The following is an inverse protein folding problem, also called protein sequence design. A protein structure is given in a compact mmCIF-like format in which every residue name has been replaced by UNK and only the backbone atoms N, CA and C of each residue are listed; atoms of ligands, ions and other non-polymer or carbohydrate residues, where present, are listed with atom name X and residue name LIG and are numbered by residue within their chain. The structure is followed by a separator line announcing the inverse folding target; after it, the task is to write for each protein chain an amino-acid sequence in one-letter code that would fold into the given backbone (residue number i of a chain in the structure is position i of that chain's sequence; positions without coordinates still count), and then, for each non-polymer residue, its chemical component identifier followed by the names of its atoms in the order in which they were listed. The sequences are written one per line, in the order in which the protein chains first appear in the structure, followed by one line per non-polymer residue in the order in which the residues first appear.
data_IF_438223368248
#
_entry.id   IF_438223368248
#
_cell.length_a   1.000
_cell.length_b   1.000
_cell.length_c   1.000
_cell.angle_alpha   90.00
_cell.angle_beta   90.00
_cell.angle_gamma   90.00
#
_symmetry.space_group_name_H-M   'P 1'
#
loop_
_entity.id
_entity.type
_entity.pdbx_description
1 polymer ?
#
# COMPACT_ATOMS: atom_id res chain seq x y z
N UNK A 1 -31.32 -3.47 -13.48
CA UNK A 1 -30.21 -4.26 -13.30
C UNK A 1 -29.92 -3.98 -11.74
N UNK A 2 -29.32 -4.52 -10.34
CA UNK A 2 -28.85 -3.98 -9.51
C UNK A 2 -27.37 -3.13 -9.13
N UNK A 3 -27.97 -2.14 -8.55
CA UNK A 3 -26.74 -1.30 -8.69
C UNK A 3 -25.39 -2.09 -8.02
N UNK A 4 -24.45 -1.54 -8.77
CA UNK A 4 -22.77 -2.39 -8.97
C UNK A 4 -22.05 -1.78 -7.53
N UNK A 5 -21.95 -2.17 -6.37
CA UNK A 5 -21.17 -1.44 -5.78
C UNK A 5 -19.22 -1.63 -5.45
N UNK A 6 -18.98 -0.45 -5.91
CA UNK A 6 -17.75 -0.47 -6.41
C UNK A 6 -17.13 -1.05 -5.09
N UNK A 7 -17.13 -0.15 -3.93
CA UNK A 7 -16.62 -0.82 -2.58
C UNK A 7 -16.41 -2.48 -2.46
N UNK A 8 -17.64 -3.25 -2.59
CA UNK A 8 -17.39 -4.67 -2.85
C UNK A 8 -16.04 -5.25 -3.24
N UNK A 9 -15.63 -4.89 -4.36
CA UNK A 9 -14.76 -4.89 -5.24
C UNK A 9 -13.28 -5.23 -4.61
N UNK A 10 -12.79 -4.26 -3.71
CA UNK A 10 -11.80 -3.94 -2.92
C UNK A 10 -12.13 -4.23 -1.28
N UNK A 11 -13.46 -5.14 -1.19
CA UNK A 11 -13.53 -5.05 0.42
C UNK A 11 -12.38 -5.86 1.44
N UNK A 12 -12.00 -6.31 0.74
CA UNK A 12 -10.90 -7.38 1.55
C UNK A 12 -10.10 -6.63 1.39
N UNK A 13 -9.37 -5.34 1.24
CA UNK A 13 -8.33 -4.13 1.40
C UNK A 13 -8.80 -3.33 2.62
N UNK A 14 -10.29 -2.62 2.21
CA UNK A 14 -10.78 -2.31 3.22
C UNK A 14 -10.78 -2.73 4.49
N UNK A 15 -11.43 -3.91 4.64
CA UNK A 15 -10.98 -4.43 5.86
C UNK A 15 -9.78 -4.50 6.44
N UNK A 16 -8.84 -5.21 5.86
CA UNK A 16 -7.30 -5.00 6.33
C UNK A 16 -6.81 -3.27 6.81
N UNK A 17 -7.20 -2.57 5.76
CA UNK A 17 -7.23 -1.24 6.28
C UNK A 17 -7.85 -0.91 7.14
N UNK A 18 -9.38 -1.34 7.91
CA UNK A 18 -9.79 -1.21 9.27
C UNK A 18 -9.04 -1.53 10.26
N UNK A 19 -8.38 -2.56 10.22
CA UNK A 19 -7.95 -3.49 11.06
C UNK A 19 -6.55 -2.84 11.49
N UNK A 20 -5.79 -2.04 10.47
CA UNK A 20 -4.68 -1.64 10.61
C UNK A 20 -4.81 -0.15 10.95
N UNK A 21 -5.89 0.43 11.44
CA UNK A 21 -6.58 1.49 11.73
C UNK A 21 -6.28 2.52 11.03
N UNK A 22 -6.39 2.40 9.58
CA UNK A 22 -6.52 3.31 8.67
C UNK A 22 -7.69 3.37 7.59
N UNK A 23 -8.58 2.86 8.48
CA UNK A 23 -9.56 2.98 7.73
C UNK A 23 -10.73 3.32 9.06
N UNK A 24 -11.59 4.53 9.30
CA UNK A 24 -12.58 4.74 9.81
C UNK A 24 -13.89 3.96 9.31
N UNK A 25 -14.94 4.11 10.53
CA UNK A 25 -16.08 3.31 9.96
C UNK A 25 -16.77 4.16 9.45
N UNK A 26 -17.04 5.55 9.68
CA UNK A 26 -18.20 6.35 9.19
C UNK A 26 -17.57 6.74 7.89
N UNK A 27 -18.62 7.20 6.68
CA UNK A 27 -18.06 7.86 5.46
C UNK A 27 -17.41 9.06 5.41
N UNK A 28 -17.54 9.81 6.71
CA UNK A 28 -16.39 10.86 7.50
C UNK A 28 -15.02 10.28 7.78
N UNK A 29 -13.96 11.44 8.19
CA UNK A 29 -12.96 11.02 8.57
C UNK A 29 -12.50 10.77 10.21
N UNK A 30 -11.48 10.67 10.83
CA UNK A 30 -11.15 10.20 12.27
C UNK A 30 -12.33 11.20 13.32
N UNK A 31 -12.59 10.40 14.00
CA UNK A 31 -13.44 11.04 14.86
C UNK A 31 -12.91 10.91 16.25
N UNK A 32 -13.06 11.35 17.43
CA UNK A 32 -12.75 11.03 18.78
C UNK A 32 -13.60 9.84 19.49
N UNK A 33 -13.57 8.73 19.02
CA UNK A 33 -14.04 7.64 19.03
C UNK A 33 -13.03 6.65 19.73
N UNK A 34 -13.86 4.75 20.36
CA UNK A 34 -12.72 3.83 20.53
C UNK A 34 -11.48 3.49 19.09
N UNK A 35 -12.15 3.90 17.96
CA UNK A 35 -11.54 3.18 16.61
C UNK A 35 -10.67 3.95 16.91
N UNK A 36 -10.47 5.34 16.40
CA UNK A 36 -9.37 6.70 16.58
C UNK A 36 -8.67 6.30 17.58
N UNK A 37 -8.96 5.93 18.65
CA UNK A 37 -7.99 6.24 20.24
C UNK A 37 -6.95 4.44 19.83
N UNK A 38 -8.02 3.62 19.32
CA UNK A 38 -6.71 2.06 18.88
C UNK A 38 -5.68 2.58 17.88
N UNK A 39 -6.56 3.15 16.60
CA UNK A 39 -5.51 3.71 15.75
C UNK A 39 -4.48 4.40 16.31
N UNK A 40 -4.73 5.53 16.68
CA UNK A 40 -3.75 6.24 16.94
C UNK A 40 -2.37 5.39 18.35
N UNK A 41 -3.14 4.52 19.11
CA UNK A 41 -2.24 3.68 20.10
C UNK A 41 -1.31 2.92 18.85
N UNK A 42 -2.24 1.96 17.91
CA UNK A 42 -1.56 1.02 17.22
C UNK A 42 -0.54 1.50 16.06
N UNK A 43 -0.66 2.96 15.60
CA UNK A 43 0.29 3.05 14.42
C UNK A 43 1.53 3.88 15.65
N UNK A 44 1.26 4.53 16.77
CA UNK A 44 2.19 5.14 17.45
C UNK A 44 3.14 4.10 18.07
N UNK A 45 2.30 3.03 18.77
CA UNK A 45 3.64 1.81 19.23
C UNK A 45 4.32 0.74 18.19
N UNK A 46 3.25 0.12 17.15
CA UNK A 46 3.51 -0.51 16.53
C UNK A 46 4.48 -0.09 15.13
N UNK A 47 4.16 1.22 14.41
CA UNK A 47 5.00 1.65 13.17
C UNK A 47 5.96 2.28 13.84
N UNK A 48 5.06 3.56 14.62
CA UNK A 48 6.49 5.22 14.96
C UNK A 48 7.36 4.36 16.07
N UNK A 49 6.95 3.51 16.68
CA UNK A 49 8.15 3.27 18.03
C UNK A 49 8.88 2.18 17.47
N UNK A 50 8.35 1.32 16.65
CA UNK A 50 9.80 -0.04 15.62
C UNK A 50 10.55 1.50 14.92
N UNK A 51 10.06 2.30 14.35
CA UNK A 51 11.02 3.21 13.36
C UNK A 51 11.86 3.62 14.08
N UNK A 52 11.68 4.53 15.09
CA UNK A 52 11.99 5.02 16.51
C UNK A 52 13.55 4.42 17.14
N UNK A 53 13.25 3.16 17.40
CA UNK A 53 14.71 2.24 17.98
C UNK A 53 15.40 1.87 16.93
N UNK A 54 15.13 1.78 15.33
CA UNK A 54 15.65 1.46 14.36
C UNK A 54 16.82 2.75 13.87
N UNK A 55 15.76 3.95 14.08
CA UNK A 55 16.73 5.14 13.62
C UNK A 55 17.41 5.30 14.44
N UNK A 56 17.15 5.26 15.83
CA UNK A 56 18.16 5.59 17.00
C UNK A 56 19.38 4.26 16.52
N UNK A 57 19.14 3.78 16.50
CA UNK A 57 20.63 2.72 15.97
C UNK A 57 21.50 2.78 15.01
N UNK A 58 20.97 3.33 13.82
CA UNK A 58 21.99 4.30 13.22
C UNK A 58 23.26 4.97 13.40
N UNK A 59 22.69 5.63 14.62
CA UNK A 59 23.58 7.00 15.21
C UNK A 59 25.41 5.57 16.26
N UNK A 60 24.95 4.06 16.69
CA UNK A 60 25.29 3.41 17.45
C UNK A 60 26.17 2.16 16.27
N UNK A 61 25.56 2.73 14.90
CA UNK A 61 26.20 1.59 13.88
C UNK A 61 27.09 1.86 13.03
N UNK A 62 26.98 3.15 12.81
CA UNK A 62 27.11 4.35 11.66
C UNK A 62 28.82 4.31 11.49
N UNK A 63 29.69 3.79 12.51
CA UNK A 63 31.14 3.27 12.22
C UNK A 63 31.57 2.38 11.18
N UNK A 64 30.29 1.39 11.51
CA UNK A 64 30.77 -0.23 10.93
C UNK A 64 29.42 0.39 9.43
N UNK A 65 30.28 0.36 8.12
CA UNK A 65 29.80 0.36 7.02
C UNK A 65 28.61 -0.62 6.44
N UNK A 66 29.57 -2.18 6.85
CA UNK A 66 28.39 -2.88 6.76
C UNK A 66 27.03 -3.08 7.82
N UNK A 67 27.28 -2.88 8.97
CA UNK A 67 26.53 -2.60 9.36
C UNK A 67 25.23 -1.80 9.49
N UNK A 68 25.78 -0.55 9.12
CA UNK A 68 25.30 0.55 8.47
C UNK A 68 23.89 0.52 7.50
N UNK A 69 24.76 -0.66 6.66
CA UNK A 69 24.04 -0.80 4.89
C UNK A 69 23.12 -1.79 5.32
N UNK A 70 23.44 -3.12 6.18
CA UNK A 70 21.96 -3.60 6.87
C UNK A 70 20.90 -2.91 7.41
N UNK A 71 20.84 -1.63 8.27
CA UNK A 71 20.09 -0.84 9.19
C UNK A 71 19.50 -0.18 7.90
N UNK A 72 20.09 0.81 7.06
CA UNK A 72 19.71 1.74 6.54
C UNK A 72 18.86 1.66 5.52
N UNK A 73 18.15 0.58 4.65
CA UNK A 73 17.63 0.08 3.72
C UNK A 73 16.57 -0.23 4.61
N UNK A 74 16.33 -0.99 5.80
CA UNK A 74 15.33 -1.25 5.88
C UNK A 74 14.77 0.05 7.12
N UNK A 75 15.49 0.92 7.41
CA UNK A 75 14.95 2.17 8.38
C UNK A 75 14.30 3.12 7.81
N UNK A 76 15.30 3.24 5.84
CA UNK A 76 14.29 4.51 5.30
C UNK A 76 13.17 3.93 4.86
N UNK A 77 12.74 2.43 4.45
CA UNK A 77 11.59 1.96 4.08
C UNK A 77 10.53 2.36 5.07
N UNK A 78 11.19 2.28 6.37
CA UNK A 78 9.77 1.83 7.27
C UNK A 78 9.82 3.66 7.85
N UNK A 79 10.81 4.01 7.56
CA UNK A 79 10.50 6.18 8.12
C UNK A 79 9.38 6.42 7.11
N UNK A 80 9.47 5.61 5.05
CA UNK A 80 8.38 6.08 4.45
C UNK A 80 6.84 5.64 4.75
N UNK A 81 6.82 4.37 5.40
CA UNK A 81 5.64 3.69 5.80
C UNK A 81 5.23 4.45 6.75
N UNK A 82 5.60 5.40 7.68
CA UNK A 82 5.14 6.38 8.68
C UNK A 82 4.48 7.60 8.01
N UNK A 83 5.66 7.86 6.71
CA UNK A 83 4.96 9.20 5.98
C UNK A 83 3.80 8.76 5.13
N UNK A 84 3.67 7.77 4.94
CA UNK A 84 2.12 7.20 3.61
C UNK A 84 1.35 7.05 5.25
N UNK A 85 1.32 6.51 5.77
CA UNK A 85 0.52 6.52 7.00
C UNK A 85 0.01 8.09 7.39
N UNK A 86 0.80 9.06 7.69
CA UNK A 86 0.63 10.74 8.16
C UNK A 86 -0.16 10.99 6.29
N UNK A 87 0.13 11.08 5.63
CA UNK A 87 -0.38 11.09 4.64
C UNK A 87 -1.59 10.94 3.86
N UNK A 88 -1.90 9.71 4.22
CA UNK A 88 -3.70 8.54 4.20
C UNK A 88 -4.42 9.19 5.08
N UNK A 89 -3.98 9.17 6.60
CA UNK A 89 -4.39 9.60 7.39
C UNK A 89 -5.16 11.09 7.37
N UNK A 90 -4.29 12.02 6.90
CA UNK A 90 -4.43 13.57 6.61
C UNK A 90 -5.62 13.65 5.34
N UNK A 91 -5.47 12.60 4.64
CA UNK A 91 -6.23 12.98 3.00
C UNK A 91 -7.72 11.80 2.99
N UNK A 92 -7.58 11.43 4.16
CA UNK A 92 -8.97 10.24 4.18
C UNK A 92 -10.33 10.42 4.34
N UNK A 93 -10.30 12.34 4.48
CA UNK A 93 -12.36 12.58 4.31
C UNK A 93 -12.32 12.67 2.64
N UNK A 94 -10.99 12.82 1.85
CA UNK A 94 -10.80 13.41 0.66
C UNK A 94 -11.66 11.38 -0.23
N UNK A 95 -10.63 10.61 0.30
CA UNK A 95 -10.57 9.10 -0.21
C UNK A 95 -12.15 8.66 0.02
N UNK A 96 -12.63 8.92 0.97
CA UNK A 96 -13.94 9.11 1.79
C UNK A 96 -15.07 9.60 0.51
N UNK A 97 -14.91 11.02 0.02
CA UNK A 97 -15.83 11.90 -0.84
C UNK A 97 -15.67 10.73 -2.23
N UNK A 98 -14.34 10.49 -2.75
CA UNK A 98 -14.13 9.35 -3.68
C UNK A 98 -14.78 7.99 -3.77
N UNK A 99 -14.67 7.11 -2.78
CA UNK A 99 -15.47 6.27 -2.83
C UNK A 99 -17.21 6.26 -2.70
N UNK A 100 -17.72 7.53 -2.32
CA UNK A 100 -18.90 7.54 -2.09
C UNK A 100 -19.40 8.36 -3.55
N UNK A 101 -18.64 8.81 -4.19
CA UNK A 101 -18.68 9.57 -5.44
C UNK A 101 -18.38 8.35 -7.07
N UNK A 102 -17.98 7.49 -6.45
CA UNK A 102 -17.51 6.13 -7.28
C UNK A 102 -18.91 5.27 -7.15
N UNK A 103 -19.98 5.29 -6.13
CA UNK A 103 -21.08 4.48 -6.08
C UNK A 103 -21.97 5.60 -6.46
N UNK A 104 -22.26 6.73 -6.76
CA UNK A 104 -22.96 7.38 -8.00
C UNK A 104 -24.14 6.99 -8.66
N UNK A 105 -24.72 7.49 -9.49
CA UNK A 105 -25.67 7.32 -10.54
C UNK A 105 -24.98 7.15 -11.66
N UNK A 106 -24.54 7.99 -12.20
CA UNK A 106 -23.43 8.34 -13.86
C UNK A 106 -21.86 7.32 -13.37
N UNK A 107 -21.64 6.57 -12.38
CA UNK A 107 -20.14 5.60 -12.38
C UNK A 107 -21.15 4.67 -12.29
N UNK A 108 -22.26 4.14 -12.40
CA UNK A 108 -22.96 3.00 -12.47
C UNK A 108 -22.87 2.33 -14.21
N UNK A 109 -22.47 0.77 -14.26
CA UNK A 109 -22.70 0.11 -15.67
C UNK A 109 -24.49 0.09 -15.72
N UNK A 110 -24.62 0.62 -17.06
CA UNK A 110 -26.03 0.22 -17.36
C UNK A 110 -25.92 -0.81 -18.11
N UNK A 111 -25.44 -2.07 -18.60
CA UNK A 111 -25.51 -2.71 -18.77
C UNK A 111 -24.59 -4.03 -18.93
N UNK A 112 -24.83 -5.09 -19.03
CA UNK A 112 -24.08 -6.98 -18.92
C UNK A 112 -23.05 -6.60 -19.98
N UNK A 113 -22.92 -5.59 -20.75
CA UNK A 113 -22.30 -5.45 -21.99
C UNK A 113 -21.08 -4.14 -21.43
N UNK A 114 -21.12 -3.29 -20.99
CA UNK A 114 -20.88 -2.43 -19.94
C UNK A 114 -20.14 -3.70 -18.71
N UNK A 115 -20.84 -4.45 -18.38
CA UNK A 115 -19.95 -4.90 -16.81
C UNK A 115 -18.66 -5.71 -17.43
N UNK A 116 -18.64 -6.61 -18.73
CA UNK A 116 -17.79 -7.18 -19.55
C UNK A 116 -16.81 -6.00 -19.61
N UNK A 117 -16.15 -5.07 -19.85
CA UNK A 117 -15.60 -3.85 -19.51
C UNK A 117 -15.20 -3.51 -18.17
N UNK A 118 -15.51 -3.81 -17.27
CA UNK A 118 -15.25 -3.70 -16.09
C UNK A 118 -14.41 -4.96 -15.43
N UNK A 119 -14.64 -6.32 -15.44
CA UNK A 119 -13.85 -7.49 -15.35
C UNK A 119 -12.69 -7.61 -15.56
N UNK A 120 -12.04 -7.24 -16.70
CA UNK A 120 -10.43 -7.51 -16.57
C UNK A 120 -9.84 -6.19 -15.51
N UNK A 121 -10.24 -4.98 -15.05
CA UNK A 121 -9.59 -4.06 -14.78
C UNK A 121 -9.75 -4.56 -13.45
N UNK A 122 -10.53 -5.13 -12.55
CA UNK A 122 -11.41 -5.65 -11.52
C UNK A 122 -10.17 -7.33 -11.47
N UNK A 123 -10.65 -8.29 -12.53
CA UNK A 123 -9.17 -9.12 -12.64
C UNK A 123 -7.83 -8.65 -11.58
N UNK A 124 -7.02 -7.81 -12.90
CA UNK A 124 -5.71 -7.16 -12.97
C UNK A 124 -5.80 -6.74 -11.63
N UNK A 125 -6.37 -5.71 -10.74
CA UNK A 125 -6.12 -5.30 -9.59
C UNK A 125 -6.21 -6.74 -8.33
N UNK A 126 -7.12 -7.84 -8.81
CA UNK A 126 -7.08 -8.80 -7.85
C UNK A 126 -5.97 -9.69 -7.73
N UNK A 127 -5.20 -9.79 -9.18
CA UNK A 127 -4.34 -10.91 -9.33
C UNK A 127 -2.75 -9.91 -8.75
N UNK A 128 -2.69 -8.71 -9.01
CA UNK A 128 -1.82 -8.19 -8.31
C UNK A 128 -1.77 -7.71 -6.93
N UNK A 129 -3.00 -7.56 -6.13
CA UNK A 129 -3.16 -7.79 -5.24
C UNK A 129 -2.96 -8.62 -4.25
N UNK A 130 -3.32 -10.06 -5.02
CA UNK A 130 -2.90 -11.27 -4.31
C UNK A 130 -1.13 -11.77 -4.72
N UNK A 131 -0.80 -11.48 -5.57
CA UNK A 131 0.69 -11.59 -6.11
C UNK A 131 1.57 -11.03 -5.57
N UNK A 132 1.22 -9.35 -4.92
CA UNK A 132 2.06 -8.58 -3.91
C UNK A 132 2.41 -9.23 -2.86
N UNK A 133 1.38 -9.78 -2.04
CA UNK A 133 1.64 -10.61 -0.96
C UNK A 133 2.82 -11.64 -0.78
N UNK A 134 2.96 -12.49 -1.97
CA UNK A 134 3.81 -13.29 -2.08
C UNK A 134 4.89 -12.76 -1.78
N UNK A 135 5.06 -12.16 -2.18
CA UNK A 135 6.93 -11.55 -1.70
C UNK A 135 7.25 -11.05 -0.55
N UNK A 136 5.98 -10.31 -0.17
CA UNK A 136 6.10 -9.65 1.06
C UNK A 136 5.74 -10.93 1.92
N UNK A 137 4.91 -11.55 2.14
CA UNK A 137 4.95 -12.87 3.00
C UNK A 137 6.40 -13.62 3.40
N UNK A 138 6.74 -13.50 2.46
CA UNK A 138 8.22 -14.70 2.27
C UNK A 138 9.38 -13.98 2.67
N UNK A 139 9.78 -12.77 2.36
CA UNK A 139 10.05 -11.44 2.94
C UNK A 139 10.31 -11.43 4.86
N UNK A 140 8.97 -11.06 4.93
CA UNK A 140 8.81 -10.93 6.48
C UNK A 140 8.98 -12.37 7.33
N UNK A 141 8.43 -13.30 6.81
CA UNK A 141 8.33 -15.00 7.32
C UNK A 141 10.41 -14.91 7.65
N UNK A 142 11.35 -15.02 6.59
CA UNK A 142 12.59 -15.38 6.49
C UNK A 142 13.03 -14.39 7.39
N UNK A 143 12.87 -13.11 7.37
CA UNK A 143 13.48 -11.77 8.34
C UNK A 143 12.66 -12.26 9.97
N UNK A 144 11.59 -12.79 10.05
CA UNK A 144 11.36 -13.00 11.75
C UNK A 144 11.85 -14.24 12.16
N UNK A 145 12.59 -15.02 11.32
CA UNK A 145 12.48 -16.66 11.27
C UNK A 145 14.36 -16.82 11.44
N UNK A 146 14.95 -15.90 10.48
CA UNK A 146 16.61 -15.71 9.93
C UNK A 146 17.18 -16.30 11.90
N UNK A 147 16.67 -15.61 12.88
CA UNK A 147 17.86 -15.79 13.98
C UNK A 147 17.53 -17.19 14.89
N UNK A 148 16.29 -17.50 14.63
CA UNK A 148 16.22 -18.87 15.07
C UNK A 148 16.52 -20.09 14.05
N UNK A 149 16.81 -19.75 12.89
CA UNK A 149 17.42 -20.91 12.03
C UNK A 149 18.85 -20.82 11.75
N UNK A 150 19.43 -19.31 12.21
CA UNK A 150 21.05 -19.53 12.15
C UNK A 150 21.33 -19.99 13.85
N UNK A 151 20.54 -20.20 15.17
CA UNK A 151 20.88 -20.10 16.09
C UNK A 151 21.20 -19.06 17.00
N UNK A 152 21.19 -18.01 16.56
CA UNK A 152 21.70 -16.68 17.12
C UNK A 152 20.94 -16.42 18.30
N UNK A 153 19.36 -16.75 17.84
CA UNK A 153 18.54 -16.50 19.01
C UNK A 153 19.44 -16.95 20.80
N UNK A 154 20.23 -17.69 20.73
CA UNK A 154 20.98 -18.37 21.63
C UNK A 154 22.05 -16.94 21.90
N UNK A 155 22.43 -16.21 21.71
CA UNK A 155 22.81 -15.04 21.59
C UNK A 155 22.13 -13.99 21.86
N UNK A 156 20.79 -13.76 22.01
CA UNK A 156 19.84 -12.77 22.19
C UNK A 156 19.97 -11.92 20.72
N UNK A 157 20.25 -12.35 19.67
CA UNK A 157 20.22 -11.84 18.21
C UNK A 157 18.59 -11.57 18.06
N UNK A 158 18.51 -10.18 17.92
CA UNK A 158 16.85 -10.02 17.50
C UNK A 158 16.78 -9.74 15.88
N UNK A 159 15.53 -10.08 15.28
CA UNK A 159 14.75 -10.16 13.96
C UNK A 159 15.40 -8.59 13.18
N UNK A 160 16.04 -7.75 13.88
CA UNK A 160 16.75 -6.75 13.20
C UNK A 160 16.92 -5.82 13.93
N UNK A 161 18.32 -5.33 13.68
CA UNK A 161 19.17 -4.21 14.45
C UNK A 161 18.44 -3.09 14.60
N UNK A 162 18.26 -3.12 16.19
CA UNK A 162 17.48 -2.08 16.78
C UNK A 162 18.45 -1.57 18.55
N UNK A 163 18.04 -0.09 18.88
CA UNK A 163 18.35 0.15 19.78
C UNK A 163 17.50 0.64 20.81
N UNK A 164 17.58 -0.12 21.88
CA UNK A 164 16.20 -0.01 23.21
C UNK A 164 16.87 0.56 24.41
N UNK A 165 16.62 1.30 25.19
CA UNK A 165 16.82 1.54 26.08
C UNK A 165 17.46 0.97 27.34
N UNK A 166 16.67 -0.15 27.44
CA UNK A 166 16.82 -1.24 28.04
C UNK A 166 17.43 -2.49 27.89
N UNK A 167 17.82 -3.62 28.87
CA UNK A 167 18.20 -4.62 28.41
C UNK A 167 18.35 -5.54 27.27
N UNK A 168 18.34 -5.72 26.20
CA UNK A 168 17.22 -6.86 25.39
C UNK A 168 17.95 -8.12 25.85
N UNK A 169 19.03 -8.37 26.61
CA UNK A 169 19.32 -9.93 26.49
C UNK A 169 19.18 -10.15 27.63
N UNK A 170 18.32 -9.98 28.25
CA UNK A 170 17.30 -10.59 29.99
C UNK A 170 16.10 -10.84 29.53
N UNK A 171 15.71 -12.21 30.01
CA UNK A 171 14.30 -12.08 30.14
C UNK A 171 13.38 -11.44 31.00
N UNK A 172 12.36 -11.00 31.01
CA UNK A 172 11.59 -11.61 29.68
C UNK A 172 11.97 -10.44 28.74
N UNK A 173 12.45 -9.35 28.50
CA UNK A 173 12.53 -8.55 27.51
C UNK A 173 12.94 -8.80 26.62
N UNK A 174 13.59 -9.72 26.02
CA UNK A 174 14.25 -10.04 25.05
C UNK A 174 12.76 -10.82 24.17
N UNK A 175 12.33 -11.16 24.83
CA UNK A 175 10.48 -12.22 24.24
C UNK A 175 10.07 -11.02 23.97
N UNK A 176 9.71 -10.24 24.89
CA UNK A 176 8.98 -9.17 24.36
C UNK A 176 9.38 -8.23 23.26
N UNK A 177 10.62 -8.31 23.04
CA UNK A 177 11.35 -6.92 22.51
C UNK A 177 10.58 -7.99 20.93
N UNK A 178 11.36 -9.28 20.85
CA UNK A 178 11.18 -10.18 19.59
C UNK A 178 9.78 -10.25 18.80
N UNK A 179 8.59 -10.47 19.72
CA UNK A 179 7.40 -10.51 19.14
C UNK A 179 6.71 -8.88 18.76
N UNK A 180 7.19 -7.89 19.44
CA UNK A 180 7.14 -6.65 19.04
C UNK A 180 7.79 -6.30 17.93
N UNK A 181 8.67 -6.71 17.73
CA UNK A 181 9.82 -6.35 16.21
C UNK A 181 8.55 -6.74 15.48
N UNK A 182 8.39 -8.96 15.10
CA UNK A 182 7.56 -9.21 14.49
C UNK A 182 6.19 -8.60 14.25
N UNK A 183 5.78 -8.50 15.31
CA UNK A 183 4.40 -8.15 15.08
C UNK A 183 4.21 -6.54 14.25
N UNK A 184 5.73 -5.53 14.72
CA UNK A 184 5.47 -4.28 13.89
C UNK A 184 5.70 -4.53 12.73
N UNK A 185 6.88 -5.07 11.69
CA UNK A 185 7.34 -5.15 10.66
C UNK A 185 5.64 -6.01 10.18
N UNK A 186 5.52 -6.88 10.51
CA UNK A 186 3.95 -7.52 9.81
C UNK A 186 2.99 -6.31 9.47
N UNK A 187 2.27 -5.90 10.91
CA UNK A 187 1.84 -4.94 10.93
C UNK A 187 2.14 -3.85 9.90
N UNK A 188 3.02 -3.37 9.59
CA UNK A 188 3.93 -1.60 9.05
C UNK A 188 3.79 -2.58 7.35
N UNK A 189 3.97 -3.91 7.16
CA UNK A 189 3.87 -4.03 5.47
C UNK A 189 2.30 -4.36 5.49
N UNK A 190 1.80 -4.72 6.11
CA UNK A 190 0.27 -4.82 5.78
C UNK A 190 -0.41 -3.41 5.77
N UNK A 191 0.12 -2.41 6.67
CA UNK A 191 -0.57 -1.10 6.21
C UNK A 191 -0.07 -0.63 4.60
N UNK A 192 1.30 -1.08 4.36
CA UNK A 192 2.10 -0.43 3.50
C UNK A 192 0.86 -0.83 1.97
N UNK A 193 0.98 -2.19 2.21
CA UNK A 193 0.85 -3.04 0.96
C UNK A 193 -0.67 -2.61 0.50
N UNK A 194 -1.39 -2.53 1.38
CA UNK A 194 -3.05 -2.05 1.51
C UNK A 194 -3.19 -0.53 0.55
N UNK A 195 -2.32 0.44 1.68
CA UNK A 195 -2.22 2.01 1.06
C UNK A 195 -1.98 1.91 -0.72
N UNK A 196 -0.87 1.13 -1.12
CA UNK A 196 -0.39 1.26 -2.32
C UNK A 196 -1.35 0.44 -3.24
N UNK A 197 -2.35 -0.81 -2.78
CA UNK A 197 -3.21 -1.50 -3.43
C UNK A 197 -4.49 -0.24 -3.32
N UNK A 198 -5.24 -0.04 -2.97
CA UNK A 198 -6.37 1.08 -2.50
C UNK A 198 -5.91 2.22 -3.79
N UNK A 199 -4.64 2.51 -3.71
CA UNK A 199 -4.15 3.62 -4.90
C UNK A 199 -4.19 3.12 -5.91
N UNK A 200 -3.60 1.64 -6.83
CA UNK A 200 -3.98 1.45 -8.02
C UNK A 200 -5.33 1.25 -8.10
N UNK A 201 -6.50 0.81 -7.18
CA UNK A 201 -7.61 0.77 -7.25
C UNK A 201 -8.09 1.73 -8.10
N UNK A 202 -8.08 2.73 -7.13
CA UNK A 202 -8.18 4.38 -7.83
C UNK A 202 -8.25 4.46 -9.16
N UNK A 203 -6.61 3.77 -9.40
CA UNK A 203 -6.16 4.86 -10.79
C UNK A 203 -7.27 3.27 -12.09
N UNK A 204 -7.50 2.13 -11.81
CA UNK A 204 -8.21 0.83 -12.10
C UNK A 204 -9.39 1.56 -12.09
N UNK A 205 -10.47 2.07 -11.19
CA UNK A 205 -11.43 2.46 -11.33
C UNK A 205 -11.47 3.39 -12.54
N UNK A 206 -10.63 4.61 -12.52
CA UNK A 206 -10.21 5.86 -13.76
C UNK A 206 -10.44 5.00 -14.94
N UNK A 207 -9.55 4.37 -15.02
CA UNK A 207 -9.59 3.62 -15.88
C UNK A 207 -10.91 3.27 -16.91
N UNK A 208 -11.36 2.06 -16.17
CA UNK A 208 -12.65 1.44 -16.17
C UNK A 208 -13.82 2.29 -16.50
N UNK A 209 -14.00 3.45 -15.84
CA UNK A 209 -14.94 4.39 -15.97
C UNK A 209 -14.54 5.08 -17.54
N UNK A 210 -13.71 5.25 -17.99
CA UNK A 210 -13.15 6.04 -19.22
C UNK A 210 -13.65 4.91 -20.11
N UNK A 211 -13.66 3.68 -20.44
CA UNK A 211 -14.02 2.58 -21.25
C UNK A 211 -15.13 2.51 -21.26
N UNK A 212 -16.15 2.95 -19.71
CA UNK A 212 -17.77 3.04 -19.63
C UNK A 212 -18.00 3.83 -20.68
N UNK A 213 -17.30 5.29 -20.85
CA UNK A 213 -17.62 6.64 -21.48
C UNK A 213 -17.34 6.31 -23.03
N UNK A 214 -16.42 5.12 -23.23
CA UNK A 214 -15.96 5.39 -24.64
C UNK A 214 -16.87 4.21 -25.27
N UNK A 215 -17.31 3.21 -24.06
CA UNK A 215 -18.96 2.29 -24.69
C UNK A 215 -20.16 3.48 -25.14
N UNK A 216 -20.80 4.12 -24.02
CA UNK A 216 -21.67 5.11 -24.23
C UNK A 216 -21.78 5.70 -25.88
N UNK A 217 -20.34 6.48 -25.60
CA UNK A 217 -19.80 7.24 -27.22
C UNK A 217 -20.15 6.64 -28.30
N UNK A 218 -19.81 5.14 -28.16
CA UNK A 218 -19.93 4.56 -29.71
C UNK A 218 -21.21 4.18 -29.86
N UNK A 219 -22.05 4.12 -28.43
CA UNK A 219 -23.48 3.44 -28.74
C UNK A 219 -24.32 4.82 -28.71
N UNK A 220 -24.09 5.78 -29.10
CA UNK A 220 -24.76 7.22 -29.66
C UNK A 220 -25.63 6.65 -30.36
N UNK A 221 -26.68 6.50 -30.61
CA UNK A 221 -27.84 6.52 -30.89
C UNK A 221 -29.35 6.72 -30.63
N UNK A 222 -30.41 6.86 -31.26
CA UNK A 222 -31.34 7.36 -30.84
C UNK A 222 -32.12 8.75 -32.14
N UNK A 223 -33.32 8.78 -31.94
CA UNK A 223 -33.65 10.42 -32.64
C UNK A 223 -33.05 11.27 -31.90
N UNK A 224 -32.87 12.77 -32.67
CA UNK A 224 -31.99 14.14 -32.48
C UNK A 224 -32.31 14.11 -30.58
N UNK A 225 -33.29 14.32 -30.45
CA UNK A 225 -33.64 14.72 -28.71
C UNK A 225 -33.30 13.58 -27.68
N UNK A 226 -33.27 12.40 -28.14
CA UNK A 226 -32.27 10.95 -27.08
C UNK A 226 -31.02 11.21 -27.42
N UNK A 227 -30.57 11.47 -28.63
CA UNK A 227 -29.00 11.34 -29.33
C UNK A 227 -28.65 12.78 -28.54
N UNK A 228 -29.44 13.91 -28.36
CA UNK A 228 -28.53 14.87 -27.46
C UNK A 228 -28.82 15.01 -25.90
N UNK A 229 -29.65 14.03 -25.24
CA UNK A 229 -29.74 13.58 -23.95
C UNK A 229 -28.55 13.17 -23.52
N UNK A 230 -28.70 11.78 -24.34
CA UNK A 230 -27.42 10.51 -24.61
C UNK A 230 -26.50 11.25 -24.34
N UNK A 231 -25.75 12.55 -25.35
CA UNK A 231 -24.38 13.32 -25.41
C UNK A 231 -24.14 14.25 -24.54
N UNK A 232 -25.26 14.69 -23.92
CA UNK A 232 -24.93 15.61 -22.28
C UNK A 232 -24.81 14.58 -21.12
N UNK A 233 -25.27 13.43 -21.19
CA UNK A 233 -24.89 12.67 -20.06
C UNK A 233 -23.56 11.72 -20.15
N UNK A 234 -23.02 11.56 -21.23
CA UNK A 234 -21.46 11.38 -21.44
C UNK A 234 -20.54 12.26 -21.32
N UNK A 235 -20.98 13.30 -21.78
CA UNK A 235 -20.32 14.78 -21.30
C UNK A 235 -19.95 15.25 -19.73
N UNK A 236 -21.32 15.38 -19.16
CA UNK A 236 -21.40 14.83 -17.52
C UNK A 236 -20.43 13.74 -16.95
N UNK A 237 -20.73 12.38 -17.90
CA UNK A 237 -20.04 11.82 -17.08
C UNK A 237 -17.97 11.54 -17.21
N UNK A 238 -17.79 12.29 -18.34
CA UNK A 238 -16.57 12.83 -18.80
C UNK A 238 -15.81 13.37 -17.44
N UNK A 239 -16.29 14.87 -17.61
CA UNK A 239 -16.33 15.98 -16.19
C UNK A 239 -16.22 15.04 -15.14
N UNK A 240 -17.30 14.22 -15.04
CA UNK A 240 -16.98 13.39 -13.33
C UNK A 240 -15.84 12.69 -13.34
N UNK A 241 -15.30 11.88 -14.55
CA UNK A 241 -14.35 10.98 -14.63
C UNK A 241 -12.69 11.85 -14.49
N UNK A 242 -12.61 12.91 -14.59
CA UNK A 242 -11.86 13.66 -14.60
C UNK A 242 -11.49 14.26 -13.44
N UNK A 243 -12.44 15.01 -12.88
CA UNK A 243 -12.74 15.26 -11.22
C UNK A 243 -12.31 14.20 -10.03
N UNK A 244 -12.45 13.28 -10.91
CA UNK A 244 -12.18 11.45 -9.71
C UNK A 244 -10.98 11.68 -10.19
N UNK A 245 -10.47 11.50 -10.95
CA UNK A 245 -9.23 11.49 -11.45
C UNK A 245 -7.85 12.38 -10.76
N UNK A 246 -8.22 13.38 -10.81
CA UNK A 246 -7.81 14.83 -10.26
C UNK A 246 -7.63 14.44 -9.05
N UNK A 247 -8.79 14.13 -8.45
CA UNK A 247 -8.98 14.08 -6.38
C UNK A 247 -8.53 13.08 -6.32
N UNK A 248 -8.29 11.83 -6.94
CA UNK A 248 -7.49 10.62 -7.00
C UNK A 248 -6.46 10.73 -6.87
N UNK A 249 -5.53 11.34 -7.69
CA UNK A 249 -4.41 12.10 -7.71
C UNK A 249 -3.65 13.05 -6.20
N UNK A 250 -4.37 13.92 -5.52
CA UNK A 250 -4.38 14.80 -4.81
C UNK A 250 -4.27 13.71 -4.07
N UNK A 251 -4.85 12.99 -3.72
CA UNK A 251 -4.57 12.27 -2.75
C UNK A 251 -3.47 11.41 -2.13
N UNK A 252 -3.60 11.47 -3.23
CA UNK A 252 -1.59 10.00 -3.30
C UNK A 252 -0.69 10.79 -4.14
N UNK A 253 -0.21 11.93 -4.69
CA UNK A 253 0.05 12.56 -4.64
C UNK A 253 2.21 12.41 -4.70
N UNK A 254 2.25 13.05 -2.90
CA UNK A 254 2.95 13.13 -2.29
C UNK A 254 3.62 11.34 -1.70
N UNK A 255 2.51 10.51 -1.75
CA UNK A 255 2.94 9.12 -1.33
C UNK A 255 3.62 8.48 -2.33
N UNK A 256 2.69 8.95 -3.43
CA UNK A 256 3.76 8.41 -4.39
C UNK A 256 5.41 8.89 -4.72
N UNK A 257 5.00 9.88 -4.70
CA UNK A 257 6.50 10.83 -5.10
C UNK A 257 7.52 10.49 -3.99
N UNK A 258 6.84 9.82 -2.44
CA UNK A 258 7.85 9.46 -1.35
C UNK A 258 8.20 8.28 -1.75
N UNK A 259 7.43 7.13 -2.35
CA UNK A 259 7.35 5.59 -2.62
C UNK A 259 8.59 5.86 -3.99
N UNK A 260 8.75 6.64 -4.76
CA UNK A 260 9.46 6.43 -6.23
C UNK A 260 11.45 6.63 -5.64
N UNK A 261 11.08 7.46 -4.87
CA UNK A 261 12.23 8.28 -4.21
C UNK A 261 12.53 7.44 -3.21
N UNK A 262 12.37 6.68 -2.56
CA UNK A 262 12.48 5.50 -1.27
C UNK A 262 12.58 4.50 -2.29
N UNK A 263 11.74 3.71 -3.29
CA UNK A 263 12.62 2.43 -3.60
C UNK A 263 13.62 2.53 -4.28
N UNK A 264 14.17 3.64 -5.10
CA UNK A 264 15.58 4.02 -5.91
C UNK A 264 16.89 3.80 -5.13
N UNK A 265 16.35 4.48 -3.82
CA UNK A 265 17.78 4.25 -2.78
C UNK A 265 17.37 2.82 -2.45
N UNK A 266 16.36 2.20 -1.54
CA UNK A 266 16.80 1.38 -0.94
C UNK A 266 16.80 -0.14 -2.02
N UNK A 267 16.17 0.37 -3.25
CA UNK A 267 16.57 -1.16 -4.32
C UNK A 267 18.68 -0.93 -4.45
N UNK A 268 18.92 0.19 -4.84
CA UNK A 268 20.17 0.00 -4.78
C UNK A 268 21.27 0.01 -3.65
N UNK A 269 20.60 0.59 -2.77
CA UNK A 269 21.14 -0.08 -1.26
C UNK A 269 21.20 -1.96 -1.25
N UNK A 270 19.84 -1.99 -1.44
CA UNK A 270 19.83 -3.70 -1.22
C UNK A 270 20.65 -4.42 -2.43
N UNK A 271 20.85 -4.07 -3.55
CA UNK A 271 21.49 -4.53 -5.06
C UNK A 271 23.16 -4.60 -4.15
N UNK A 272 23.68 -3.48 -3.41
CA UNK A 272 24.78 -3.76 -2.84
C UNK A 272 25.15 -4.84 -1.93
N UNK A 273 24.08 -4.93 -0.73
CA UNK A 273 24.01 -5.77 0.12
C UNK A 273 24.10 -7.47 -0.11
N UNK A 274 23.79 -7.19 -1.67
CA UNK A 274 23.48 -8.48 -2.34
C UNK A 274 24.90 -9.18 -2.93
N UNK A 275 25.86 -8.24 -3.07
CA UNK A 275 27.55 -8.60 -3.46
C UNK A 275 28.01 -9.16 -2.20
N UNK A 276 27.44 -8.49 -0.92
CA UNK A 276 28.13 -9.00 0.34
C UNK A 276 28.27 -10.17 0.56
N UNK A 277 27.07 -10.67 0.13
CA UNK A 277 26.45 -12.73 1.05
C UNK A 277 26.61 -13.21 0.12
N UNK A 278 26.82 -14.61 0.87
CA UNK A 278 26.68 -15.62 -0.16
C UNK A 278 25.62 -15.80 -0.80
N UNK A 279 25.46 -16.26 -2.48
CA UNK A 279 24.50 -16.39 -3.14
C UNK A 279 23.41 -17.25 -3.01
N UNK A 280 23.90 -18.53 -2.40
CA UNK A 280 22.94 -19.47 -1.49
C UNK A 280 22.49 -19.39 -0.30
N UNK A 281 22.72 -18.51 0.37
CA UNK A 281 22.84 -18.18 2.22
C UNK A 281 20.70 -17.32 1.73
N UNK A 282 20.42 -17.91 3.02
CA UNK A 282 18.78 -17.37 3.40
C UNK A 282 18.57 -15.98 3.36
N UNK A 283 20.04 -15.09 3.91
CA UNK A 283 20.09 -14.03 3.97
C UNK A 283 19.67 -13.17 2.72
N UNK A 284 20.70 -13.73 1.41
CA UNK A 284 20.71 -13.40 0.10
C UNK A 284 18.57 -13.72 -0.41
N UNK A 285 18.33 -14.91 -0.37
CA UNK A 285 16.98 -15.18 -0.89
C UNK A 285 15.82 -13.96 -0.18
N UNK A 286 16.35 -13.75 1.19
CA UNK A 286 15.31 -12.73 1.70
C UNK A 286 15.44 -11.58 0.97
N UNK A 287 17.19 -10.90 0.55
CA UNK A 287 17.29 -10.28 -0.08
C UNK A 287 16.27 -9.45 -1.79
N UNK A 288 16.51 -10.81 -2.31
CA UNK A 288 15.86 -11.54 -3.39
C UNK A 288 14.62 -11.03 -3.24
N UNK A 289 14.05 -11.49 -2.42
CA UNK A 289 12.33 -11.22 -2.23
C UNK A 289 12.09 -10.25 -1.62
N UNK A 290 12.79 -9.51 -0.96
CA UNK A 290 12.47 -8.00 -0.43
C UNK A 290 12.90 -7.06 -2.40
N UNK A 291 13.81 -7.00 -2.68
CA UNK A 291 13.91 -6.40 -4.05
C UNK A 291 12.95 -6.75 -4.85
N UNK A 292 12.07 -7.41 -5.32
CA UNK A 292 10.62 -8.42 -5.70
C UNK A 292 9.90 -7.20 -5.13
N UNK A 293 9.83 -7.69 -3.93
CA UNK A 293 8.47 -6.71 -3.51
C UNK A 293 8.51 -5.02 -3.66
N UNK A 294 9.87 -4.29 -3.41
CA UNK A 294 9.81 -3.40 -4.12
C UNK A 294 9.97 -2.68 -5.64
N UNK A 295 10.14 -3.85 -6.22
CA UNK A 295 9.63 -3.91 -7.74
C UNK A 295 8.33 -3.90 -7.87
N UNK A 296 7.60 -4.39 -6.99
CA UNK A 296 6.16 -4.96 -6.98
C UNK A 296 5.66 -3.18 -7.12
N UNK A 297 5.67 -2.86 -6.12
CA UNK A 297 5.36 -1.61 -5.16
C UNK A 297 5.08 -0.46 -6.59
N UNK A 298 6.77 -0.42 -7.19
CA UNK A 298 6.96 0.41 -8.46
C UNK A 298 5.86 0.37 -9.68
N UNK A 299 6.08 -0.84 -9.94
CA UNK A 299 5.37 -1.38 -11.14
C UNK A 299 4.02 -1.54 -11.01
N UNK A 300 3.44 -1.57 -9.70
CA UNK A 300 1.78 -1.34 -9.55
C UNK A 300 0.93 0.15 -9.78
N UNK A 301 2.26 0.97 -9.37
CA UNK A 301 1.82 2.14 -9.88
C UNK A 301 1.98 2.85 -11.18
N UNK A 302 3.08 2.15 -11.72
CA UNK A 302 3.66 2.66 -13.10
C UNK A 302 2.36 1.71 -14.21
N UNK A 303 2.27 0.68 -13.76
CA UNK A 303 1.11 -0.11 -14.45
C UNK A 303 -0.71 0.51 -14.62
N UNK A 304 -0.59 0.62 -13.76
CA UNK A 304 -2.13 1.48 -13.53
C UNK A 304 -2.73 2.90 -13.74
N UNK A 305 -1.12 3.48 -13.61
CA UNK A 305 -1.40 4.59 -14.24
C UNK A 305 -1.12 4.84 -15.70
N UNK A 306 -0.15 3.99 -16.28
CA UNK A 306 -0.16 4.28 -17.86
C UNK A 306 -1.21 3.50 -18.60
N UNK A 307 -2.16 2.28 -17.45
CA UNK A 307 -3.60 2.16 -18.19
C UNK A 307 -4.84 3.06 -18.26
N UNK A 308 -4.66 4.49 -17.27
CA UNK A 308 -5.31 5.43 -16.88
C UNK A 308 -4.91 6.56 -18.37
N UNK A 309 -3.38 6.58 -18.15
CA UNK A 309 -3.04 7.16 -19.53
C UNK A 309 -3.63 7.02 -20.70
N UNK A 310 -3.37 5.84 -21.21
CA UNK A 310 -3.51 4.90 -22.82
C UNK A 310 -5.01 5.47 -23.21
N UNK A 311 -6.36 5.58 -22.18
CA UNK A 311 -7.60 6.09 -22.12
C UNK A 311 -7.91 7.50 -22.21
#
# INVERSE_FOLDING_TARGET
MAKYDWKRAIKINILILKLVGLWPHEDESYKFNLYTFYAIISINFLINGHNFFQTMNIFVVYPDLEALAETIFVTITDLLASVKVYYFTRNMGQLKKLMVELNSEIFQPKSEEQMILVRPGLFSWKMTYVGFWTPVATTLFLWASFPIMDGSVKEYRLPFSAWYPFNTKISPWYELTYLHQVVSIWFMATANVNMDTLIAALMMYTGVQCDILCDNLRNLSGVEGEFVGKLVASMQHHRKIVKFAVNSNTFFNMIVLGQFFTSAVTIGLVMFRLTLVSPTSSEAFSLLFYVGSMTVQIFLYCWFGNEVEVK
#
